data_IF_529066238844
#
_entry.id   IF_529066238844
#
_cell.length_a   1.000
_cell.length_b   1.000
_cell.length_c   1.000
_cell.angle_alpha   90.00
_cell.angle_beta   90.00
_cell.angle_gamma   90.00
#
_symmetry.space_group_name_H-M   'P 1'
#
loop_
_entity.id
_entity.type
_entity.pdbx_description
1 polymer ?
#
# COMPACT_ATOMS: atom_id res chain seq x y z
N UNK A 1 -10.30 6.65 23.77
CA UNK A 1 -11.53 7.67 23.86
C UNK A 1 -11.30 8.47 22.70
N UNK A 2 -10.13 8.74 21.87
CA UNK A 2 -9.83 10.16 21.09
C UNK A 2 -9.57 9.81 20.00
N UNK A 3 -10.81 8.59 19.17
CA UNK A 3 -10.32 8.19 17.66
C UNK A 3 -11.09 9.37 16.76
N UNK A 4 -11.57 10.29 17.60
CA UNK A 4 -11.65 11.38 16.41
C UNK A 4 -10.84 12.64 16.35
N UNK A 5 -9.96 12.78 17.03
CA UNK A 5 -9.29 13.78 17.38
C UNK A 5 -8.32 13.75 16.11
N UNK A 6 -7.49 12.83 15.51
CA UNK A 6 -7.21 12.74 14.61
C UNK A 6 -7.83 13.17 12.84
N UNK A 7 -9.01 12.38 12.93
CA UNK A 7 -9.65 12.95 11.27
C UNK A 7 -10.23 14.55 11.43
N UNK A 8 -10.70 14.64 12.77
CA UNK A 8 -11.41 16.01 12.77
C UNK A 8 -10.06 17.18 12.86
N UNK A 9 -8.76 17.12 13.56
CA UNK A 9 -7.47 17.74 13.36
C UNK A 9 -7.06 17.91 11.99
N UNK A 10 -7.41 16.62 11.06
CA UNK A 10 -7.00 16.74 9.67
C UNK A 10 -7.85 17.56 8.99
N UNK A 11 -9.25 16.90 9.16
CA UNK A 11 -10.14 18.64 8.50
C UNK A 11 -9.82 19.18 8.65
N UNK A 12 -9.90 19.72 9.88
CA UNK A 12 -9.50 21.64 9.96
C UNK A 12 -8.41 21.91 9.49
N UNK A 13 -7.30 21.60 9.23
CA UNK A 13 -5.90 21.82 8.56
C UNK A 13 -5.99 21.46 7.32
N UNK A 14 -6.76 21.05 6.85
CA UNK A 14 -7.11 20.91 5.00
C UNK A 14 -8.10 21.69 4.76
N UNK A 15 -9.13 22.06 5.63
CA UNK A 15 -9.78 23.54 5.45
C UNK A 15 -9.26 24.85 5.57
N UNK A 16 -8.05 24.66 6.13
CA UNK A 16 -7.16 26.00 6.55
C UNK A 16 -6.54 26.42 5.28
N UNK A 17 -5.84 25.05 4.85
CA UNK A 17 -5.02 25.03 3.68
C UNK A 17 -5.49 25.20 2.75
N UNK A 18 -7.01 24.43 2.37
CA UNK A 18 -7.48 24.67 0.75
C UNK A 18 -8.18 26.62 1.30
N UNK A 19 -8.24 27.02 1.78
CA UNK A 19 -9.03 28.51 2.70
C UNK A 19 -7.47 29.36 2.29
N UNK A 20 -6.42 29.35 2.74
CA UNK A 20 -5.35 29.60 2.60
C UNK A 20 -4.36 29.78 0.89
N UNK A 21 -4.50 28.44 -0.08
CA UNK A 21 -4.65 28.13 -1.27
C UNK A 21 -5.27 28.67 -1.97
N UNK A 22 -6.65 28.99 -1.58
CA UNK A 22 -7.09 29.79 -2.58
C UNK A 22 -6.94 31.37 -2.52
N UNK A 23 -6.69 31.71 -1.59
CA UNK A 23 -6.01 33.39 -1.08
C UNK A 23 -4.64 33.50 -1.92
N UNK A 24 -3.71 32.59 -1.57
CA UNK A 24 -2.46 32.76 -2.43
C UNK A 24 -2.29 32.76 -3.76
N UNK A 25 -3.10 31.61 -4.17
CA UNK A 25 -2.95 31.21 -5.29
C UNK A 25 -4.39 30.84 -5.93
N UNK A 26 -5.33 31.84 -6.23
CA UNK A 26 -6.83 32.10 -6.91
C UNK A 26 -6.81 31.09 -8.03
N UNK A 27 -5.47 31.33 -9.14
CA UNK A 27 -5.40 30.64 -10.29
C UNK A 27 -5.78 28.61 -10.11
N UNK A 28 -5.63 28.58 -8.91
CA UNK A 28 -5.95 26.73 -8.65
C UNK A 28 -7.48 26.85 -7.62
N UNK A 29 -8.22 27.83 -8.27
CA UNK A 29 -9.86 27.16 -7.95
C UNK A 29 -10.30 26.27 -6.89
N UNK A 30 -9.05 26.23 -5.68
CA UNK A 30 -9.28 25.14 -4.68
C UNK A 30 -10.12 26.15 -3.60
N UNK A 31 -11.02 25.51 -2.82
CA UNK A 31 -11.60 26.30 -1.60
C UNK A 31 -10.92 25.15 -0.32
N UNK A 32 -11.64 25.88 0.83
CA UNK A 32 -11.40 24.57 1.97
C UNK A 32 -11.82 23.67 2.55
N UNK A 33 -13.36 23.56 1.77
CA UNK A 33 -14.02 22.71 1.53
C UNK A 33 -14.24 21.77 0.36
N UNK A 34 -13.49 21.82 -0.62
CA UNK A 34 -13.00 20.89 -2.00
C UNK A 34 -12.00 20.32 -1.65
N UNK A 35 -11.25 20.86 -0.69
CA UNK A 35 -9.79 20.18 -0.44
C UNK A 35 -10.24 19.20 0.95
N UNK A 36 -10.66 19.40 1.36
CA UNK A 36 -11.60 18.42 2.74
C UNK A 36 -12.35 17.19 2.24
N UNK A 37 -12.98 17.60 1.37
CA UNK A 37 -13.76 16.23 0.23
C UNK A 37 -12.94 15.69 -0.21
N UNK A 38 -12.12 16.19 -1.52
CA UNK A 38 -11.05 15.43 -1.86
C UNK A 38 -9.75 14.60 -0.81
N UNK A 39 -9.16 15.14 -0.10
CA UNK A 39 -7.94 14.84 0.48
C UNK A 39 -8.46 13.90 1.88
N UNK A 40 -9.42 14.43 2.88
CA UNK A 40 -9.66 13.48 3.70
C UNK A 40 -10.40 12.65 2.64
N UNK A 41 -12.14 12.90 2.13
CA UNK A 41 -13.27 11.55 2.48
C UNK A 41 -13.18 10.94 1.05
N UNK A 42 -12.54 11.42 -0.43
CA UNK A 42 -12.35 10.46 -1.36
C UNK A 42 -11.39 10.09 -1.27
N UNK A 43 -9.81 10.62 -0.56
CA UNK A 43 -8.64 9.60 -0.59
C UNK A 43 -8.88 8.74 -0.16
N UNK A 44 -9.10 8.78 1.46
CA UNK A 44 -9.57 7.47 2.64
C UNK A 44 -10.15 6.44 1.69
N UNK A 45 -11.67 6.92 0.77
CA UNK A 45 -12.74 5.78 0.37
C UNK A 45 -11.94 5.09 -0.44
N UNK A 46 -11.19 6.34 -1.55
CA UNK A 46 -10.38 4.94 -2.00
C UNK A 46 -9.57 3.99 -1.24
N UNK A 47 -8.50 4.93 -0.51
CA UNK A 47 -7.46 4.02 0.22
C UNK A 47 -8.14 2.44 0.49
N UNK A 48 -9.58 2.35 1.50
CA UNK A 48 -10.00 1.42 1.72
C UNK A 48 -10.30 0.57 0.54
N UNK A 49 -10.97 1.12 -0.53
CA UNK A 49 -11.00 0.15 -1.40
C UNK A 49 -9.74 -0.35 -2.50
N UNK A 50 -8.74 0.59 -2.66
CA UNK A 50 -7.41 -0.44 -2.72
C UNK A 50 -6.68 -1.50 -1.63
N UNK A 51 -6.97 -1.22 -0.44
CA UNK A 51 -7.12 -2.23 0.42
C UNK A 51 -7.89 -3.37 0.60
N UNK A 52 -8.72 -3.69 0.50
CA UNK A 52 -10.08 -4.52 0.42
C UNK A 52 -9.82 -5.59 -0.60
N UNK A 53 -9.18 -4.65 -1.89
CA UNK A 53 -9.00 -4.99 -3.02
C UNK A 53 -7.90 -6.43 -3.27
N UNK A 54 -6.92 -6.00 -2.33
CA UNK A 54 -6.03 -7.31 -1.65
C UNK A 54 -6.71 -8.38 -1.56
N UNK A 55 -7.94 -8.18 -0.57
CA UNK A 55 -8.85 -9.46 0.06
C UNK A 55 -9.47 -10.37 -0.73
N UNK A 56 -9.95 -9.43 -1.73
CA UNK A 56 -11.21 -9.73 -2.82
C UNK A 56 -10.20 -10.00 -4.21
N UNK A 57 -9.94 -8.83 -5.09
CA UNK A 57 -9.13 -9.30 -6.06
C UNK A 57 -8.16 -10.37 -5.86
N UNK A 58 -7.37 -10.01 -5.08
CA UNK A 58 -6.12 -10.97 -4.29
C UNK A 58 -6.21 -12.39 -4.27
N UNK A 59 -7.75 -12.89 -4.48
CA UNK A 59 -8.10 -14.07 -3.78
C UNK A 59 -8.86 -14.26 -5.45
N UNK A 60 -9.09 -13.83 -6.40
CA UNK A 60 -9.92 -13.90 -7.44
C UNK A 60 -9.61 -14.38 -8.92
N UNK A 61 -8.20 -13.14 -9.27
CA UNK A 61 -7.75 -13.12 -10.18
C UNK A 61 -6.01 -12.76 -10.07
N UNK A 62 -5.46 -13.49 -10.95
CA UNK A 62 -3.75 -13.48 -11.02
C UNK A 62 -3.57 -14.71 -10.98
N UNK A 63 -1.94 -15.29 -11.08
CA UNK A 63 -1.29 -16.53 -10.63
C UNK A 63 -1.11 -17.24 -9.84
N UNK A 64 -1.44 -18.18 -9.51
CA UNK A 64 -1.06 -19.00 -8.41
C UNK A 64 0.53 -19.59 -8.51
N UNK A 65 1.33 -19.11 -7.72
CA UNK A 65 3.27 -20.09 -7.78
C UNK A 65 3.01 -20.77 -6.88
N UNK A 66 2.57 -20.72 -5.75
CA UNK A 66 2.71 -21.27 -4.54
C UNK A 66 1.13 -22.15 -4.23
N UNK A 67 1.49 -23.40 -3.40
CA UNK A 67 -0.08 -24.23 -2.81
C UNK A 67 0.24 -23.77 -1.82
N UNK A 68 -0.89 -23.04 -1.62
CA UNK A 68 -1.23 -22.40 0.22
C UNK A 68 -2.66 -23.26 0.42
N UNK A 69 -3.20 -22.76 1.12
CA UNK A 69 -4.60 -23.59 1.61
C UNK A 69 -5.88 -22.88 1.49
N UNK A 70 -5.64 -21.51 0.42
CA UNK A 70 -6.32 -20.36 0.12
C UNK A 70 -6.58 -20.71 -0.99
N UNK A 71 -7.02 -19.50 -1.76
CA UNK A 71 -7.36 -18.92 -3.29
C UNK A 71 -6.31 -17.60 -3.50
N UNK A 72 -5.27 -17.32 -3.05
CA UNK A 72 -4.53 -16.24 -2.46
C UNK A 72 -4.24 -16.36 -4.09
N UNK A 73 -3.52 -14.94 -4.95
CA UNK A 73 -3.06 -15.10 -6.30
C UNK A 73 -2.20 -13.79 -6.63
N UNK A 74 -0.91 -14.12 -6.85
CA UNK A 74 0.16 -12.92 -7.57
C UNK A 74 -0.68 -11.94 -8.54
N UNK A 75 -0.45 -10.68 -8.40
CA UNK A 75 -1.48 -10.09 -9.57
C UNK A 75 -0.51 -8.55 -9.42
N UNK A 76 0.41 -8.56 -10.99
CA UNK A 76 1.08 -7.70 -11.28
C UNK A 76 0.26 -5.94 -11.01
N UNK A 77 -0.66 -5.97 -11.72
CA UNK A 77 -1.70 -5.00 -11.68
C UNK A 77 -2.05 -4.21 -10.00
N UNK A 78 -1.75 -5.35 -9.55
CA UNK A 78 -2.94 -5.23 -8.23
C UNK A 78 -1.60 -4.50 -7.17
N UNK A 79 -0.43 -5.33 -7.41
CA UNK A 79 0.83 -5.03 -6.75
C UNK A 79 0.97 -3.21 -6.93
N UNK A 80 0.87 -3.33 -7.89
CA UNK A 80 1.22 -1.62 -8.50
C UNK A 80 0.53 -0.83 -7.49
N UNK A 81 -1.20 -0.21 -7.93
CA UNK A 81 -2.08 0.09 -6.76
C UNK A 81 -1.58 0.22 -5.23
N UNK A 82 -1.40 -1.75 -4.99
CA UNK A 82 -1.42 -1.51 -3.37
C UNK A 82 0.31 -1.10 -2.72
N UNK A 83 1.10 -1.24 -3.79
CA UNK A 83 2.63 -0.50 -3.48
C UNK A 83 3.22 -1.83 -3.05
N UNK A 84 3.05 -3.26 -3.58
CA UNK A 84 3.65 -4.40 -3.35
C UNK A 84 2.24 -5.72 -3.01
N UNK A 85 1.36 -5.16 -2.29
CA UNK A 85 0.75 -6.24 -1.60
C UNK A 85 -0.32 -7.09 -2.26
N UNK A 86 -0.16 -6.60 -3.88
CA UNK A 86 -0.67 -7.95 -4.98
C UNK A 86 0.59 -9.16 -5.13
N UNK A 87 1.14 -8.82 -4.48
CA UNK A 87 2.21 -10.78 -4.33
C UNK A 87 1.39 -11.45 -3.68
N UNK A 88 0.15 -11.10 -3.45
CA UNK A 88 -0.73 -11.99 -2.00
C UNK A 88 -0.60 -13.58 -2.07
N UNK A 89 -0.10 -13.98 -3.54
CA UNK A 89 0.26 -15.89 -3.17
C UNK A 89 1.91 -15.97 -2.59
N UNK A 90 2.72 -14.95 -2.86
CA UNK A 90 3.82 -15.17 -2.65
C UNK A 90 3.60 -14.82 -1.05
N UNK A 91 3.03 -14.00 -0.40
CA UNK A 91 3.07 -13.52 1.42
C UNK A 91 2.17 -14.55 1.83
N UNK A 92 1.30 -15.40 0.90
CA UNK A 92 0.31 -16.19 1.77
C UNK A 92 1.18 -17.10 1.92
N UNK A 93 2.44 -17.99 0.99
CA UNK A 93 3.36 -18.69 0.97
C UNK A 93 4.33 -18.13 2.13
N UNK A 94 4.96 -17.32 2.25
CA UNK A 94 6.04 -17.20 3.04
C UNK A 94 5.60 -15.80 4.13
N UNK A 95 4.49 -15.74 5.20
CA UNK A 95 4.09 -14.42 5.32
C UNK A 95 5.18 -13.43 6.57
N UNK A 96 6.80 -14.61 6.63
CA UNK A 96 7.60 -14.05 7.40
C UNK A 96 9.07 -13.14 6.75
N UNK A 97 8.43 -13.17 5.46
CA UNK A 97 8.96 -12.08 4.43
C UNK A 97 8.95 -10.66 4.85
N UNK A 98 9.39 -9.63 4.87
CA UNK A 98 9.30 -7.99 4.75
C UNK A 98 9.09 -8.12 3.28
N UNK A 99 9.24 -8.42 2.41
CA UNK A 99 8.93 -8.39 1.05
C UNK A 99 7.90 -9.67 0.25
N UNK A 100 6.80 -8.91 -0.41
CA UNK A 100 6.07 -9.85 -0.89
C UNK A 100 6.14 -10.35 -1.93
N UNK A 101 7.01 -8.96 -2.98
CA UNK A 101 7.65 -9.60 -4.44
C UNK A 101 9.03 -10.66 -4.30
N UNK A 102 8.95 -11.81 -4.51
CA UNK A 102 9.84 -12.71 -4.24
C UNK A 102 10.95 -12.92 -5.58
N UNK A 103 10.74 -12.24 -6.57
CA UNK A 103 11.71 -11.97 -7.74
C UNK A 103 12.06 -10.69 -7.67
N UNK A 104 13.45 -10.47 -8.79
CA UNK A 104 13.70 -9.45 -9.19
C UNK A 104 12.77 -8.32 -10.04
N UNK A 105 12.21 -8.66 -10.85
CA UNK A 105 10.91 -8.20 -11.85
C UNK A 105 9.78 -8.23 -10.75
N UNK A 106 9.53 -8.33 -9.59
CA UNK A 106 8.31 -8.06 -8.40
C UNK A 106 8.81 -6.71 -7.96
N UNK A 107 7.69 -5.92 -8.79
CA UNK A 107 8.09 -4.70 -8.36
C UNK A 107 7.43 -4.41 -6.79
N UNK A 108 7.77 -4.15 -5.83
CA UNK A 108 7.67 -4.13 -4.65
C UNK A 108 8.00 -2.79 -3.37
N UNK A 109 7.35 -1.45 -3.68
CA UNK A 109 7.66 -0.30 -3.66
C UNK A 109 7.32 -0.40 -1.63
N UNK A 110 6.72 -0.74 -1.18
CA UNK A 110 6.92 -1.04 0.07
C UNK A 110 8.53 -1.87 1.07
N UNK A 111 8.67 -2.92 0.08
CA UNK A 111 9.87 -3.49 0.28
C UNK A 111 11.03 -1.70 -0.15
N UNK A 112 11.47 -1.62 -1.14
CA UNK A 112 11.80 -0.44 -1.12
C UNK A 112 11.98 0.79 -0.57
N UNK A 113 11.29 0.99 0.27
CA UNK A 113 11.07 1.54 1.46
C UNK A 113 11.72 1.60 2.63
N UNK A 114 11.64 -0.19 3.15
CA UNK A 114 12.11 -0.59 4.24
C UNK A 114 13.53 -0.70 4.28
N UNK A 115 14.51 -1.10 2.42
CA UNK A 115 15.54 -0.98 2.17
C UNK A 115 16.04 0.28 2.77
N UNK A 116 15.69 1.64 1.90
CA UNK A 116 15.85 2.76 1.95
C UNK A 116 15.60 3.00 3.64
N UNK A 117 15.15 3.01 4.26
CA UNK A 117 15.26 2.49 6.05
C UNK A 117 16.48 2.06 6.76
N UNK A 118 16.75 1.07 6.07
CA UNK A 118 17.20 -0.11 6.51
C UNK A 118 19.32 0.79 6.32
N UNK A 119 19.51 1.18 5.05
CA UNK A 119 20.32 2.03 4.55
C UNK A 119 20.41 3.02 5.58
N UNK A 120 19.54 3.87 5.85
CA UNK A 120 19.71 5.31 6.88
C UNK A 120 19.94 4.29 8.54
N UNK A 121 19.69 3.67 8.73
CA UNK A 121 19.84 2.63 10.14
C UNK A 121 18.51 2.32 10.98
N UNK A 122 17.52 2.90 10.01
CA UNK A 122 16.32 3.04 11.18
C UNK A 122 15.69 1.46 11.25
N UNK A 123 15.96 0.73 9.86
CA UNK A 123 15.94 -1.02 10.86
C UNK A 123 16.84 -1.28 10.07
N UNK A 124 16.75 -2.48 10.68
CA UNK A 124 17.65 -3.81 10.85
C UNK A 124 17.07 -5.38 10.97
N UNK A 125 17.86 -6.38 10.86
CA UNK A 125 17.67 -7.60 10.04
C UNK A 125 16.23 -7.70 9.29
N UNK A 126 16.30 -7.21 8.43
CA UNK A 126 15.49 -7.12 6.95
C UNK A 126 15.17 -8.51 6.49
N UNK A 127 14.43 -9.55 6.79
CA UNK A 127 14.32 -11.01 6.74
C UNK A 127 13.51 -10.92 5.38
N UNK A 128 14.38 -11.68 3.87
CA UNK A 128 13.54 -11.85 2.88
C UNK A 128 13.22 -13.10 2.93
N UNK A 129 12.53 -14.06 2.12
CA UNK A 129 12.40 -15.17 1.60
C UNK A 129 13.54 -16.22 1.46
N UNK A 130 13.29 -17.31 2.39
CA UNK A 130 14.65 -18.24 2.18
C UNK A 130 14.52 -18.97 0.85
N UNK A 131 15.62 -19.54 1.16
CA UNK A 131 15.94 -20.22 -0.64
C UNK A 131 15.59 -21.20 -0.75
N UNK A 132 14.73 -21.52 -0.21
CA UNK A 132 13.84 -22.98 -0.52
C UNK A 132 12.34 -22.37 -0.77
N UNK A 133 11.96 -21.36 -0.48
CA UNK A 133 10.78 -20.92 -0.60
C UNK A 133 10.90 -20.50 -2.71
N UNK A 134 12.09 -19.61 -2.55
CA UNK A 134 12.66 -19.20 -3.67
C UNK A 134 12.67 -20.37 -5.11
N UNK A 135 13.25 -21.57 -4.86
CA UNK A 135 13.38 -22.68 -5.40
C UNK A 135 12.09 -23.43 -5.55
N UNK A 136 10.99 -23.42 -4.73
CA UNK A 136 9.75 -24.12 -4.78
C UNK A 136 8.97 -22.94 -6.21
N UNK A 137 9.00 -21.83 -5.94
CA UNK A 137 8.30 -21.10 -6.91
C UNK A 137 9.08 -20.66 -8.44
N UNK A 138 10.36 -21.43 -8.57
CA UNK A 138 11.04 -21.49 -9.63
C UNK A 138 10.95 -22.83 -10.60
N UNK A 139 9.85 -23.65 -9.99
CA UNK A 139 9.60 -25.01 -10.48
C UNK A 139 8.31 -24.83 -11.78
#
# INVERSE_FOLDING_TARGET
>A
EHHYVAPVTLGVALFGLGHWLGAAYPGLGVSGAQLVVVALFCSTTLLYHVTFAVNSIGHCLGSRRYETNDASRNSFWLALVTAGEGWHNNHHRYPASERQGFYWWEVDFTHYGVVLLSWLGVVWDVRGPSADVIREGAR
#
